data_IF_605566326580
#
_entry.id   IF_605566326580
#
_cell.length_a   1.000
_cell.length_b   1.000
_cell.length_c   1.000
_cell.angle_alpha   90.00
_cell.angle_beta   90.00
_cell.angle_gamma   90.00
#
_symmetry.space_group_name_H-M   'P 1'
#
loop_
_entity.id
_entity.type
_entity.pdbx_description
1 polymer ?
#
# COMPACT_ATOMS: atom_id res chain seq x y z
N UNK A 1 24.57 16.35 29.35
CA UNK A 1 24.73 15.34 27.99
C UNK A 1 23.81 15.38 27.67
N UNK A 2 23.55 15.81 26.05
CA UNK A 2 22.15 15.65 25.57
C UNK A 2 22.49 14.52 24.70
N UNK A 3 21.26 13.50 25.02
CA UNK A 3 20.99 12.11 24.28
C UNK A 3 21.34 12.50 22.79
N UNK A 4 21.87 12.08 21.73
CA UNK A 4 22.44 11.85 20.93
C UNK A 4 21.00 11.12 19.88
N UNK A 5 20.06 11.59 19.64
CA UNK A 5 19.36 11.47 18.43
C UNK A 5 19.75 10.55 18.00
N UNK A 6 19.85 8.63 17.87
CA UNK A 6 19.57 7.61 17.13
C UNK A 6 19.15 8.15 15.80
N UNK A 7 19.10 8.76 15.26
CA UNK A 7 18.75 8.71 13.68
C UNK A 7 19.18 7.28 13.03
N UNK A 8 17.53 6.70 13.54
CA UNK A 8 17.09 5.76 12.69
C UNK A 8 17.26 5.62 11.23
N UNK A 9 18.38 4.96 10.40
CA UNK A 9 18.58 5.00 9.00
C UNK A 9 17.86 3.98 8.52
N UNK A 10 16.68 5.14 8.43
CA UNK A 10 15.52 4.37 7.13
C UNK A 10 16.20 3.96 6.17
N UNK A 11 16.57 2.73 5.43
CA UNK A 11 16.63 1.92 4.40
C UNK A 11 15.41 2.33 3.60
N UNK A 12 15.86 3.58 3.18
CA UNK A 12 14.52 4.06 1.99
C UNK A 12 14.32 3.72 0.51
N UNK A 13 15.31 2.81 0.49
CA UNK A 13 15.09 1.73 -0.66
C UNK A 13 14.61 0.12 -0.12
N UNK A 14 13.08 -0.07 -0.23
CA UNK A 14 13.33 -2.02 0.58
C UNK A 14 11.88 -2.28 -0.79
N UNK A 15 11.43 -3.60 -0.10
CA UNK A 15 10.46 -4.08 -0.93
C UNK A 15 9.19 -4.20 -0.56
N UNK A 16 7.91 -4.57 -0.86
CA UNK A 16 6.74 -4.93 -0.88
C UNK A 16 6.15 -5.35 -1.33
N UNK A 17 4.83 -6.48 -0.87
CA UNK A 17 4.09 -7.40 -1.47
C UNK A 17 2.80 -6.62 -1.38
N UNK A 18 2.51 -6.06 -2.12
CA UNK A 18 0.85 -5.75 -2.89
C UNK A 18 0.09 -6.42 -3.53
N UNK A 19 -0.84 -6.27 -3.05
CA UNK A 19 -2.62 -6.67 -3.49
C UNK A 19 -3.26 -5.53 -4.49
N UNK A 20 -3.09 -5.62 -5.36
CA UNK A 20 -3.78 -4.88 -6.54
C UNK A 20 -4.82 -4.82 -7.02
N UNK A 21 -5.67 -4.45 -7.59
CA UNK A 21 -7.15 -4.25 -8.39
C UNK A 21 -6.25 -4.38 -10.26
N UNK A 22 -7.80 -4.94 -10.95
CA UNK A 22 -7.41 -5.38 -11.92
C UNK A 22 -8.78 -4.51 -12.82
N UNK A 23 -8.31 -4.73 -14.30
CA UNK A 23 -9.32 -3.82 -14.88
C UNK A 23 -10.18 -2.96 -14.50
N UNK A 24 -11.47 -3.09 -14.77
CA UNK A 24 -12.07 -1.66 -14.21
C UNK A 24 -12.17 -0.69 -12.83
N UNK A 25 -11.74 -1.94 -12.13
CA UNK A 25 -11.26 -1.78 -10.56
C UNK A 25 -10.25 -0.77 -10.23
N UNK A 26 -9.09 -1.07 -11.32
CA UNK A 26 -8.04 -0.91 -11.11
C UNK A 26 -8.04 0.65 -12.33
N UNK A 27 -8.93 0.88 -12.87
CA UNK A 27 -9.19 2.40 -13.42
C UNK A 27 -10.12 3.08 -12.97
N UNK A 28 -10.69 2.59 -12.66
CA UNK A 28 -11.57 3.51 -11.47
C UNK A 28 -10.66 3.93 -10.23
N UNK A 29 -10.11 3.55 -9.60
CA UNK A 29 -9.17 3.63 -8.38
C UNK A 29 -7.63 4.77 -8.84
N UNK A 30 -7.02 4.19 -10.31
CA UNK A 30 -5.97 5.22 -10.45
C UNK A 30 -6.53 6.44 -11.25
N UNK A 31 -7.50 6.61 -11.72
CA UNK A 31 -8.30 7.86 -11.84
C UNK A 31 -8.37 8.82 -10.98
N UNK A 32 -8.97 7.75 -9.69
CA UNK A 32 -8.76 9.00 -8.33
C UNK A 32 -7.79 9.30 -8.01
N UNK A 33 -6.94 8.12 -7.79
CA UNK A 33 -5.42 8.68 -7.13
C UNK A 33 -4.91 9.91 -8.57
N UNK A 34 -5.07 9.92 -9.66
CA UNK A 34 -4.66 10.80 -10.74
C UNK A 34 -4.98 12.12 -10.52
N UNK A 35 -6.41 12.43 -10.42
CA UNK A 35 -7.38 13.09 -10.06
C UNK A 35 -6.95 14.04 -8.63
N UNK A 36 -6.63 13.47 -7.63
CA UNK A 36 -5.86 13.83 -6.39
C UNK A 36 -4.61 14.06 -6.71
N UNK A 37 -4.05 13.56 -6.99
CA UNK A 37 -2.37 14.25 -7.12
C UNK A 37 -2.19 15.48 -8.25
N UNK A 38 -3.09 15.64 -9.56
CA UNK A 38 -2.76 17.12 -9.91
C UNK A 38 -3.50 17.48 -9.09
N UNK A 39 -4.88 17.73 -8.25
CA UNK A 39 -5.76 18.84 -7.95
C UNK A 39 -4.86 19.27 -6.88
N UNK A 40 -4.01 18.96 -5.90
CA UNK A 40 -2.98 19.02 -4.90
C UNK A 40 -1.68 18.69 -4.79
N UNK A 41 -0.96 18.75 -6.02
CA UNK A 41 0.10 18.02 -6.31
C UNK A 41 0.85 16.92 -5.69
N UNK A 42 0.25 16.04 -5.63
CA UNK A 42 0.70 14.72 -4.99
C UNK A 42 1.31 13.88 -6.22
N UNK A 43 2.56 12.95 -5.24
CA UNK A 43 2.99 12.20 -6.61
C UNK A 43 1.99 10.84 -7.22
N UNK A 44 2.87 10.15 -8.15
CA UNK A 44 1.53 9.08 -8.95
C UNK A 44 1.96 7.95 -8.29
N UNK A 45 1.41 6.87 -7.73
CA UNK A 45 1.39 5.79 -7.86
C UNK A 45 0.09 4.81 -8.44
N UNK A 46 0.72 3.17 -8.56
CA UNK A 46 -0.24 2.38 -8.61
C UNK A 46 -1.15 1.95 -7.84
N UNK A 47 -2.77 1.86 -7.94
CA UNK A 47 -3.91 1.50 -6.52
C UNK A 47 -3.45 -0.13 -6.01
N UNK A 48 -3.30 -0.01 -5.09
CA UNK A 48 -2.62 -1.04 -3.96
C UNK A 48 -2.61 -0.97 -2.45
N UNK A 49 -3.03 -2.47 -2.16
CA UNK A 49 -2.98 -2.56 -0.52
C UNK A 49 -1.69 -3.30 0.17
N UNK A 50 -1.12 -2.89 0.77
CA UNK A 50 0.38 -3.58 0.75
C UNK A 50 0.00 -4.52 1.90
N UNK A 51 -0.03 -5.61 1.41
CA UNK A 51 0.15 -6.97 2.54
C UNK A 51 1.34 -7.05 3.31
N UNK A 52 2.42 -6.84 3.20
CA UNK A 52 3.83 -6.80 3.72
C UNK A 52 4.45 -5.97 3.28
N UNK A 53 5.54 -5.17 3.95
CA UNK A 53 6.51 -3.83 3.23
C UNK A 53 7.78 -3.74 4.33
N UNK A 54 8.75 -3.16 3.45
CA UNK A 54 9.80 -2.93 4.21
C UNK A 54 11.01 -3.79 4.69
N UNK A 55 11.05 -4.90 3.44
CA UNK A 55 11.34 -5.95 3.55
C UNK A 55 12.61 -5.61 3.10
N UNK A 56 13.78 -6.25 2.73
CA UNK A 56 15.30 -6.42 2.10
C UNK A 56 15.69 -7.87 1.55
N UNK A 57 16.62 -7.61 0.97
CA UNK A 57 17.01 -8.99 0.10
C UNK A 57 17.14 -8.68 -1.83
N UNK A 58 18.06 -10.07 -2.07
CA UNK A 58 18.22 -9.90 -3.27
C UNK A 58 16.57 -10.39 -4.28
N UNK A 59 16.38 -9.02 -5.34
CA UNK A 59 15.44 -9.81 -6.05
C UNK A 59 14.86 -10.56 -6.89
N UNK A 60 15.69 -10.98 -7.09
CA UNK A 60 15.29 -12.67 -7.90
C UNK A 60 15.20 -13.97 -7.05
N UNK A 61 15.54 -13.92 -5.71
CA UNK A 61 15.05 -14.61 -4.76
C UNK A 61 13.85 -14.14 -3.81
N UNK A 62 13.42 -12.73 -3.79
CA UNK A 62 12.25 -11.83 -3.26
C UNK A 62 11.29 -12.32 -4.35
N UNK A 63 11.46 -12.78 -5.58
CA UNK A 63 10.82 -12.64 -6.95
C UNK A 63 10.06 -14.49 -6.71
N UNK A 64 11.06 -15.29 -6.40
CA UNK A 64 10.79 -16.61 -6.16
C UNK A 64 9.62 -16.41 -4.89
N UNK A 65 10.61 -16.37 -3.36
CA UNK A 65 9.69 -16.43 -2.38
C UNK A 65 7.90 -16.19 -2.55
N UNK A 66 8.11 -14.44 -3.49
CA UNK A 66 6.71 -13.99 -4.14
C UNK A 66 5.94 -14.91 -5.06
N UNK A 67 6.34 -15.29 -5.54
CA UNK A 67 5.34 -16.63 -6.75
C UNK A 67 5.44 -18.06 -5.55
N UNK A 68 6.20 -18.57 -4.44
CA UNK A 68 5.73 -19.45 -4.00
C UNK A 68 4.62 -19.39 -2.64
N UNK A 69 4.77 -17.64 -2.65
CA UNK A 69 3.59 -17.09 -1.46
C UNK A 69 2.17 -17.50 -2.75
N UNK A 70 2.56 -16.90 -3.42
CA UNK A 70 1.42 -16.30 -4.89
C UNK A 70 0.13 -18.00 -5.00
N UNK A 71 1.19 -18.92 -5.34
CA UNK A 71 0.94 -20.25 -5.40
C UNK A 71 -0.03 -21.03 -4.06
N UNK A 72 -0.14 -20.45 -2.85
CA UNK A 72 -0.36 -20.68 -1.67
C UNK A 72 -1.57 -20.03 -1.23
N UNK A 73 -1.90 -18.54 -2.15
CA UNK A 73 -2.99 -18.30 -1.23
C UNK A 73 -4.18 -18.06 -2.50
N UNK A 74 -5.14 -18.36 -2.25
CA UNK A 74 -7.23 -18.82 -2.89
C UNK A 74 -6.97 -17.33 -2.89
N UNK A 75 -7.82 -17.13 -4.08
CA UNK A 75 -8.32 -15.81 -4.72
C UNK A 75 -9.39 -15.09 -3.34
N UNK A 76 -9.17 -13.60 -3.13
CA UNK A 76 -10.15 -13.22 -2.06
C UNK A 76 -10.50 -11.72 -1.88
N UNK A 77 -11.61 -11.44 -1.41
CA UNK A 77 -12.03 -10.23 -2.08
C UNK A 77 -11.95 -9.19 -0.64
N UNK A 78 -11.01 -7.85 -0.88
CA UNK A 78 -10.32 -6.58 -0.07
C UNK A 78 -12.05 -5.79 -0.73
N UNK A 79 -12.14 -5.22 0.59
CA UNK A 79 -13.77 -4.32 1.01
C UNK A 79 -13.50 -3.22 1.66
N UNK A 80 -13.64 -2.12 1.39
CA UNK A 80 -12.78 -1.15 1.81
C UNK A 80 -14.62 -0.43 2.94
N UNK A 81 -13.31 -0.02 3.76
CA UNK A 81 -14.78 0.31 5.09
C UNK A 81 -15.03 1.89 5.09
N UNK A 82 -14.95 2.79 4.49
CA UNK A 82 -14.99 4.30 4.13
C UNK A 82 -13.66 5.11 4.05
N UNK A 83 -13.82 6.30 3.88
CA UNK A 83 -12.18 7.03 3.98
C UNK A 83 -11.48 7.35 5.15
N UNK A 84 -9.76 7.82 5.51
CA UNK A 84 -10.11 8.27 6.65
C UNK A 84 -8.46 8.84 6.33
N UNK A 85 -7.81 9.38 7.18
CA UNK A 85 -6.65 10.14 6.90
C UNK A 85 -5.77 10.09 8.52
N UNK A 86 -4.40 10.64 7.63
CA UNK A 86 -3.62 10.56 9.33
C UNK A 86 -2.77 11.57 9.11
N UNK A 87 -1.86 12.31 9.28
CA UNK A 87 -0.87 13.16 9.70
C UNK A 87 -0.10 12.45 9.34
N UNK A 88 0.54 11.97 8.40
CA UNK A 88 1.39 10.64 7.60
C UNK A 88 1.57 11.03 6.40
N UNK A 89 3.05 11.24 6.35
CA UNK A 89 2.94 11.52 4.23
C UNK A 89 2.31 10.54 3.20
N UNK A 90 2.70 8.96 4.07
CA UNK A 90 2.65 7.84 3.20
C UNK A 90 0.96 7.46 3.69
N UNK A 91 0.23 8.41 4.28
CA UNK A 91 -1.17 7.70 4.91
C UNK A 91 -1.77 9.09 4.89
N UNK A 92 -1.88 10.03 4.13
CA UNK A 92 -2.53 11.13 4.23
C UNK A 92 -3.71 11.27 4.22
N UNK A 93 -4.27 10.52 2.74
CA UNK A 93 -5.77 9.96 2.34
C UNK A 93 -5.90 8.78 2.08
N UNK A 94 -6.67 7.84 2.30
CA UNK A 94 -6.92 6.09 2.31
C UNK A 94 -8.17 5.75 2.43
N UNK A 95 -8.56 4.82 1.68
CA UNK A 95 -9.93 3.67 2.12
C UNK A 95 -9.03 2.48 3.22
N UNK A 96 -9.94 2.69 4.19
CA UNK A 96 -9.56 1.88 4.85
C UNK A 96 -10.20 0.44 4.58
N UNK A 97 -9.43 -0.46 5.13
CA UNK A 97 -9.92 -1.86 4.33
C UNK A 97 -10.12 -2.88 5.68
N UNK A 98 -11.75 -3.46 5.45
CA UNK A 98 -12.23 -4.57 6.07
C UNK A 98 -11.23 -5.78 6.19
N UNK A 99 -11.05 -5.76 8.02
CA UNK A 99 -9.93 -6.86 8.21
C UNK A 99 -10.83 -8.38 8.03
N UNK A 100 -10.13 -9.19 6.81
CA UNK A 100 -11.44 -10.42 6.98
C UNK A 100 -9.68 -12.00 7.42
N UNK A 101 -10.03 -13.22 7.47
CA UNK A 101 -9.70 -14.07 7.55
C UNK A 101 -8.79 -14.78 6.57
N UNK A 102 -9.03 -14.38 5.10
CA UNK A 102 -8.20 -14.29 4.05
C UNK A 102 -7.17 -13.54 4.35
N UNK A 103 -7.38 -12.02 4.41
CA UNK A 103 -6.45 -10.94 4.02
C UNK A 103 -5.63 -11.31 5.41
N UNK A 104 -5.76 -11.86 6.28
CA UNK A 104 -4.84 -11.94 7.64
C UNK A 104 -4.17 -13.53 8.01
N UNK A 105 -4.95 -14.55 6.71
CA UNK A 105 -4.08 -15.75 6.63
C UNK A 105 -3.08 -15.54 5.35
N UNK A 106 -3.27 -14.81 4.55
CA UNK A 106 -2.39 -14.29 3.37
C UNK A 106 -0.94 -13.29 3.91
N UNK A 107 -1.42 -13.02 4.64
CA UNK A 107 -0.43 -11.92 5.84
C UNK A 107 0.19 -12.49 6.44
N UNK A 108 -0.24 -13.70 7.40
CA UNK A 108 0.61 -14.54 7.93
C UNK A 108 1.34 -15.94 6.95
N UNK A 109 1.14 -16.10 5.91
CA UNK A 109 1.89 -16.72 5.02
C UNK A 109 2.85 -15.71 4.24
N UNK A 110 2.52 -14.86 3.81
CA UNK A 110 3.66 -13.88 3.48
C UNK A 110 4.71 -13.92 4.62
N UNK A 111 4.51 -13.16 5.77
CA UNK A 111 5.24 -12.69 6.63
C UNK A 111 6.28 -14.15 6.98
N UNK A 112 5.66 -15.17 6.82
CA UNK A 112 6.62 -16.74 7.42
C UNK A 112 7.48 -17.27 6.38
N UNK A 113 7.14 -17.16 4.87
CA UNK A 113 7.74 -17.47 3.86
C UNK A 113 8.96 -15.99 3.58
N UNK A 114 8.60 -14.91 3.82
CA UNK A 114 9.67 -13.75 3.90
C UNK A 114 10.87 -13.80 4.96
N UNK A 115 10.26 -14.63 6.05
CA UNK A 115 10.87 -14.49 7.63
C UNK A 115 11.17 -13.01 8.33
N UNK A 116 9.77 -12.09 8.00
CA UNK A 116 9.63 -10.99 8.10
C UNK A 116 8.48 -11.05 9.19
N UNK A 117 9.24 -10.09 10.09
CA UNK A 117 8.34 -10.07 11.81
C UNK A 117 7.45 -8.27 11.54
N UNK A 118 6.37 -8.16 11.79
CA UNK A 118 6.02 -6.54 11.32
C UNK A 118 4.94 -6.74 12.86
N UNK A 119 4.29 -5.71 13.05
CA UNK A 119 3.85 -5.78 14.86
C UNK A 119 2.88 -4.63 14.56
N UNK A 120 2.48 -4.12 13.45
CA UNK A 120 1.47 -3.22 13.71
C UNK A 120 0.86 -3.62 11.88
N UNK A 121 -0.20 -3.77 11.46
CA UNK A 121 -0.91 -3.59 10.82
C UNK A 121 -2.15 -3.26 10.32
N UNK A 122 -2.20 -2.09 9.58
CA UNK A 122 -3.55 -1.45 9.51
C UNK A 122 -3.83 -1.59 7.31
N UNK A 123 -4.75 -2.54 7.29
CA UNK A 123 -4.88 -2.50 5.71
C UNK A 123 -5.35 -1.17 5.36
N UNK A 124 -5.08 -0.99 4.03
CA UNK A 124 -5.25 0.33 3.60
C UNK A 124 -4.97 0.57 2.24
N UNK A 125 -5.63 1.41 1.55
CA UNK A 125 -5.44 1.63 -0.04
C UNK A 125 -5.46 3.36 -0.05
N UNK A 126 -4.04 3.59 -0.07
CA UNK A 126 -3.77 5.56 -0.61
C UNK A 126 -4.22 5.91 -1.45
N UNK A 127 -5.15 6.86 -1.14
CA UNK A 127 -5.43 7.86 -2.32
C UNK A 127 -4.63 8.77 -2.93
N UNK A 128 -3.87 9.60 -1.67
CA UNK A 128 -2.82 9.99 -2.12
C UNK A 128 -1.61 10.05 -0.97
N UNK A 129 -0.46 10.74 -1.19
CA UNK A 129 0.90 10.86 -0.54
C UNK A 129 0.96 12.32 -0.19
N UNK A 130 1.15 13.07 0.72
CA UNK A 130 2.04 14.31 1.26
C UNK A 130 1.48 14.58 2.38
N UNK A 131 1.80 15.91 2.84
CA UNK A 131 1.85 16.82 3.62
C UNK A 131 0.72 17.69 3.84
N UNK A 132 -0.39 17.12 4.39
CA UNK A 132 -1.34 18.08 3.78
C UNK A 132 -2.19 18.58 5.31
N UNK A 133 -2.75 19.87 5.15
CA UNK A 133 -4.22 20.28 6.04
C UNK A 133 -5.32 19.40 6.23
N UNK A 134 -5.76 19.72 7.86
CA UNK A 134 -7.13 19.02 7.64
C UNK A 134 -7.74 19.78 6.27
N UNK A 135 -8.14 20.76 6.40
CA UNK A 135 -8.67 21.79 5.55
C UNK A 135 -8.80 20.90 4.34
N UNK A 136 -7.25 20.64 3.64
CA UNK A 136 -7.68 20.69 1.89
C UNK A 136 -7.68 18.86 1.75
N UNK A 137 -7.29 17.89 3.31
CA UNK A 137 -7.77 16.55 3.26
C UNK A 137 -9.47 16.79 3.42
N UNK A 138 -10.29 17.33 4.31
CA UNK A 138 -11.87 17.69 3.70
C UNK A 138 -12.06 18.25 2.62
N UNK A 139 -11.80 19.30 1.82
CA UNK A 139 -11.69 19.50 0.37
C UNK A 139 -11.14 18.14 -0.74
N UNK A 140 -10.16 17.10 -0.57
CA UNK A 140 -9.80 16.39 -1.19
C UNK A 140 -11.34 14.87 -0.69
N UNK A 141 -11.90 14.95 0.59
CA UNK A 141 -13.07 14.10 0.93
C UNK A 141 -14.35 14.31 0.17
N UNK A 142 -14.60 15.49 -0.01
CA UNK A 142 -16.18 16.25 -0.25
C UNK A 142 -15.27 16.24 -2.33
N UNK A 143 -14.22 15.87 -2.98
CA UNK A 143 -14.30 15.81 -4.26
C UNK A 143 -14.36 14.02 -5.03
N UNK A 144 -14.41 13.31 -3.82
CA UNK A 144 -14.57 11.72 -3.86
C UNK A 144 -16.25 11.70 -4.39
N UNK A 145 -16.28 11.58 -5.45
CA UNK A 145 -17.92 11.41 -5.76
C UNK A 145 -18.19 10.00 -5.17
N UNK A 146 -17.41 8.65 -5.80
CA UNK A 146 -17.97 7.80 -5.78
C UNK A 146 -16.32 6.96 -6.03
N UNK A 147 -16.35 5.71 -4.78
CA UNK A 147 -15.22 5.35 -4.71
C UNK A 147 -16.04 3.51 -4.30
N UNK A 148 -15.31 2.49 -5.51
CA UNK A 148 -15.40 1.36 -5.44
C UNK A 148 -15.26 0.52 -3.95
N UNK A 149 -16.62 -0.17 -3.73
CA UNK A 149 -16.79 -0.47 -2.07
C UNK A 149 -15.74 -2.17 -2.09
N UNK A 150 -15.21 -2.46 -3.18
CA UNK A 150 -14.35 -3.54 -3.41
C UNK A 150 -13.41 -3.85 -3.91
N UNK A 151 -12.56 -5.12 -4.23
CA UNK A 151 -12.01 -5.27 -5.63
C UNK A 151 -11.22 -6.93 -5.28
N UNK A 152 -11.56 -7.45 -6.14
CA UNK A 152 -10.70 -8.98 -6.21
C UNK A 152 -9.59 -8.96 -6.59
N UNK A 153 -8.91 -10.27 -5.50
CA UNK A 153 -7.71 -10.40 -5.41
C UNK A 153 -7.14 -11.53 -5.85
N UNK A 154 -6.75 -11.63 -7.76
CA UNK A 154 -6.60 -12.78 -7.55
C UNK A 154 -4.61 -13.15 -7.87
N UNK A 155 -3.74 -12.27 -7.60
CA UNK A 155 -2.53 -12.24 -7.81
C UNK A 155 -1.54 -11.37 -6.60
N UNK A 156 -0.34 -12.06 -6.38
CA UNK A 156 0.43 -10.58 -5.54
C UNK A 156 0.92 -10.23 -6.48
N UNK A 157 2.01 -9.09 -6.14
CA UNK A 157 3.13 -8.34 -6.39
C UNK A 157 3.70 -8.10 -5.85
N UNK A 158 5.39 -8.40 -6.72
CA UNK A 158 6.33 -7.83 -5.21
C UNK A 158 6.83 -6.31 -6.36
N UNK A 159 6.90 -5.18 -5.13
CA UNK A 159 6.96 -3.81 -5.61
C UNK A 159 8.78 -3.31 -5.00
N UNK A 160 9.32 -2.61 -5.59
CA UNK A 160 10.26 -2.09 -5.09
C UNK A 160 10.08 -0.52 -4.89
N UNK A 161 9.86 -0.34 -3.23
CA UNK A 161 10.06 1.06 -2.96
C UNK A 161 11.51 2.10 -2.90
N UNK A 162 11.55 3.26 -3.58
CA UNK A 162 12.36 4.15 -3.24
C UNK A 162 11.63 4.90 -2.88
N UNK A 163 11.54 5.50 -1.56
CA UNK A 163 10.69 6.70 -0.79
C UNK A 163 11.59 7.95 -0.84
N UNK A 164 12.90 7.94 -1.12
CA UNK A 164 13.05 8.87 -1.30
C UNK A 164 12.96 9.97 -2.44
N UNK A 165 13.31 9.05 -3.64
CA UNK A 165 12.66 9.46 -4.88
C UNK A 165 11.30 9.41 -5.11
N UNK A 166 10.51 9.13 -4.24
CA UNK A 166 8.83 8.67 -4.38
C UNK A 166 8.69 7.99 -5.70
N UNK A 167 9.63 6.93 -6.06
CA UNK A 167 9.44 6.02 -6.98
C UNK A 167 9.08 4.50 -6.60
N UNK A 168 7.85 4.00 -7.34
CA UNK A 168 7.86 2.73 -6.61
C UNK A 168 7.44 1.63 -7.89
N UNK A 169 8.10 0.67 -7.94
CA UNK A 169 8.03 -0.14 -9.36
C UNK A 169 7.37 -1.50 -9.02
N UNK A 170 6.47 -1.93 -10.21
CA UNK A 170 5.88 -3.03 -9.99
C UNK A 170 7.05 -4.26 -10.71
N UNK A 171 7.73 -5.48 -9.58
CA UNK A 171 8.59 -6.50 -10.31
C UNK A 171 7.81 -7.22 -11.02
N UNK A 172 6.46 -7.77 -10.49
CA UNK A 172 6.22 -8.48 -11.06
C UNK A 172 4.54 -9.08 -10.02
#
# INVERSE_FOLDING_TARGET
MPLESVKSTRNTQSYAIWLMPHGNDKHQLKAKIQSLGSDFDGPYFEPHVTLVAGFLGEEKKLLKKTETISKKISPFIIVFDGVAYFNEFFRSLFLKVKFSSQLGAARVLACTELEWKENKYLPHLSLIYGDYTVKQKGKMILSLDSVIDSFSVNNIYLAHNDEINLKWKVIK
#
